data_IF_235774214235
#
_entry.id   IF_235774214235
#
_cell.length_a   1.000
_cell.length_b   1.000
_cell.length_c   1.000
_cell.angle_alpha   90.00
_cell.angle_beta   90.00
_cell.angle_gamma   90.00
#
_symmetry.space_group_name_H-M   'P 1'
#
loop_
_entity.id
_entity.type
_entity.pdbx_description
1 polymer ?
#
# COMPACT_ATOMS: atom_id res chain seq x y z
N UNK A 1 -53.68 -19.48 -27.11
CA UNK A 1 -53.15 -18.38 -26.48
C UNK A 1 -51.91 -17.95 -26.22
N UNK A 2 -51.37 -17.33 -27.27
CA UNK A 2 -49.81 -16.99 -27.32
C UNK A 2 -49.48 -16.21 -26.11
N UNK A 3 -48.54 -15.66 -25.32
CA UNK A 3 -48.06 -15.02 -24.16
C UNK A 3 -47.04 -13.94 -25.23
N UNK A 4 -47.65 -12.95 -24.90
CA UNK A 4 -47.07 -11.80 -25.24
C UNK A 4 -45.69 -11.19 -24.64
N UNK A 5 -44.67 -11.35 -25.00
CA UNK A 5 -43.24 -10.81 -23.65
C UNK A 5 -43.20 -9.56 -24.06
N UNK A 6 -43.92 -8.90 -23.28
CA UNK A 6 -43.89 -6.98 -23.41
C UNK A 6 -42.10 -6.89 -23.00
N UNK A 7 -41.25 -6.60 -23.99
CA UNK A 7 -40.45 -5.51 -23.88
C UNK A 7 -40.06 -4.73 -23.62
N UNK A 8 -39.94 -4.46 -22.18
CA UNK A 8 -39.52 -2.93 -21.69
C UNK A 8 -38.65 -2.22 -22.24
N UNK A 9 -38.60 -1.77 -23.18
CA UNK A 9 -37.67 -0.51 -23.84
C UNK A 9 -37.55 0.44 -23.13
N UNK A 10 -37.35 0.39 -22.02
CA UNK A 10 -37.06 1.95 -21.32
C UNK A 10 -36.52 3.22 -21.94
N UNK A 11 -36.97 3.84 -23.21
CA UNK A 11 -35.77 5.09 -23.33
C UNK A 11 -35.90 5.84 -22.03
N UNK A 12 -34.41 5.80 -21.95
CA UNK A 12 -33.89 6.70 -21.24
C UNK A 12 -33.97 7.97 -21.65
N UNK A 13 -34.70 9.40 -20.76
CA UNK A 13 -34.32 10.37 -21.04
C UNK A 13 -32.87 11.06 -21.06
N UNK A 14 -32.37 11.80 -22.25
CA UNK A 14 -31.22 11.98 -22.80
C UNK A 14 -30.24 12.79 -21.02
N UNK A 15 -31.02 12.99 -19.70
CA UNK A 15 -30.25 13.79 -18.62
C UNK A 15 -30.45 12.18 -18.05
N UNK A 16 -30.76 10.97 -17.99
CA UNK A 16 -30.79 10.19 -17.71
C UNK A 16 -29.71 9.64 -18.04
N UNK A 17 -29.12 9.27 -19.51
CA UNK A 17 -28.17 8.71 -19.96
C UNK A 17 -26.65 9.66 -19.72
N UNK A 18 -27.30 11.02 -19.47
CA UNK A 18 -25.70 11.61 -19.26
C UNK A 18 -25.21 11.62 -18.16
N UNK A 19 -26.75 11.34 -16.89
CA UNK A 19 -25.75 10.94 -15.73
C UNK A 19 -25.61 9.49 -15.54
N UNK A 20 -25.99 8.40 -16.18
CA UNK A 20 -25.47 7.30 -16.21
C UNK A 20 -23.77 7.25 -17.00
N UNK A 21 -23.95 7.76 -18.29
CA UNK A 21 -22.25 8.69 -18.89
C UNK A 21 -21.37 8.73 -17.66
N UNK A 22 -21.83 9.93 -16.53
CA UNK A 22 -21.43 10.36 -15.33
C UNK A 22 -20.63 9.21 -14.50
N UNK A 23 -21.42 8.60 -13.94
CA UNK A 23 -21.52 7.22 -13.03
C UNK A 23 -20.28 6.74 -13.83
N UNK A 24 -20.62 6.72 -15.21
CA UNK A 24 -19.38 5.47 -15.15
C UNK A 24 -18.10 6.08 -15.50
N UNK A 25 -17.79 7.49 -16.06
CA UNK A 25 -16.46 7.86 -16.17
C UNK A 25 -15.94 7.99 -14.20
N UNK A 26 -16.73 8.08 -13.19
CA UNK A 26 -16.66 8.09 -11.84
C UNK A 26 -16.35 6.68 -11.56
N UNK A 27 -16.72 5.61 -12.75
CA UNK A 27 -16.37 3.73 -11.92
C UNK A 27 -14.56 3.40 -11.38
N UNK A 28 -14.93 3.12 -10.49
CA UNK A 28 -13.57 2.91 -9.79
C UNK A 28 -12.64 2.40 -10.83
N UNK A 29 -13.08 1.35 -11.83
CA UNK A 29 -11.72 0.76 -13.02
C UNK A 29 -11.87 1.81 -13.50
N UNK A 30 -12.57 2.99 -14.31
CA UNK A 30 -11.71 4.18 -15.23
C UNK A 30 -10.82 5.02 -14.21
N UNK A 31 -10.23 4.81 -13.05
CA UNK A 31 -9.23 5.40 -12.54
C UNK A 31 -8.19 5.04 -12.95
N UNK A 32 -7.73 6.24 -13.91
CA UNK A 32 -6.44 6.40 -14.35
C UNK A 32 -5.69 6.98 -13.24
N UNK A 33 -4.23 6.37 -12.34
CA UNK A 33 -3.74 7.49 -11.75
C UNK A 33 -2.93 8.74 -12.47
N UNK A 34 -3.64 9.88 -12.11
CA UNK A 34 -2.94 10.95 -12.68
C UNK A 34 -1.49 10.95 -12.52
N UNK A 35 -0.12 10.60 -13.13
CA UNK A 35 1.31 10.87 -13.37
C UNK A 35 1.53 12.62 -12.56
N UNK A 36 1.41 13.30 -11.64
CA UNK A 36 2.33 14.16 -10.94
C UNK A 36 2.91 13.44 -10.26
N UNK A 37 4.34 13.88 -10.43
CA UNK A 37 5.23 14.06 -9.15
C UNK A 37 6.62 12.72 -9.54
N UNK A 38 6.42 12.04 -11.08
CA UNK A 38 7.17 11.27 -11.34
C UNK A 38 9.01 11.68 -10.81
N UNK A 39 9.42 12.60 -11.11
CA UNK A 39 11.02 13.10 -10.45
C UNK A 39 11.23 12.76 -8.61
N UNK A 40 10.09 12.92 -8.03
CA UNK A 40 10.34 12.56 -6.51
C UNK A 40 9.86 11.35 -5.93
N UNK A 41 9.23 10.76 -6.58
CA UNK A 41 8.84 9.55 -6.34
C UNK A 41 9.85 8.45 -6.94
N UNK A 42 10.30 8.43 -8.35
CA UNK A 42 11.59 8.18 -8.34
C UNK A 42 13.03 8.01 -7.40
N UNK A 43 13.84 9.67 -7.28
CA UNK A 43 14.17 9.80 -5.51
C UNK A 43 14.10 9.01 -4.86
N UNK A 44 12.73 8.99 -4.45
CA UNK A 44 12.41 8.48 -3.16
C UNK A 44 12.97 7.27 -3.67
N UNK A 45 12.49 6.33 -4.57
CA UNK A 45 12.62 5.16 -5.00
C UNK A 45 13.68 4.47 -4.61
N UNK A 46 15.03 5.78 -5.15
CA UNK A 46 16.24 5.10 -5.60
C UNK A 46 17.05 5.37 -4.13
N UNK A 47 16.59 6.34 -3.01
CA UNK A 47 17.06 5.84 -2.39
C UNK A 47 16.71 5.38 -1.52
N UNK A 48 15.48 4.74 -1.25
CA UNK A 48 15.14 3.50 -0.49
C UNK A 48 15.86 1.79 -0.53
N UNK A 49 16.06 1.97 -1.90
CA UNK A 49 16.75 0.89 -2.80
C UNK A 49 18.18 0.95 -2.35
N UNK A 50 19.31 2.20 -2.25
CA UNK A 50 20.21 2.73 -1.71
C UNK A 50 20.42 1.95 -0.22
N UNK A 51 19.51 2.66 0.83
CA UNK A 51 19.29 2.38 1.88
C UNK A 51 19.35 1.02 2.14
N UNK A 52 18.02 0.41 1.78
CA UNK A 52 17.85 -1.27 2.08
C UNK A 52 19.42 -2.02 1.37
N UNK A 53 19.94 -1.61 0.30
CA UNK A 53 21.39 -2.43 0.20
C UNK A 53 22.37 -2.00 0.84
N UNK A 54 22.69 -1.19 1.06
CA UNK A 54 23.60 -0.88 2.64
C UNK A 54 23.17 -1.37 3.97
N UNK A 55 22.73 -1.46 4.42
CA UNK A 55 21.35 -2.37 5.61
C UNK A 55 21.59 -3.16 5.51
N UNK A 56 21.68 -4.45 4.58
CA UNK A 56 21.76 -5.90 4.27
C UNK A 56 23.03 -6.11 3.79
N UNK A 57 23.99 -5.34 3.66
CA UNK A 57 25.44 -5.17 3.27
C UNK A 57 26.18 -5.40 4.80
N UNK A 58 25.68 -4.62 5.61
CA UNK A 58 26.12 -4.44 6.84
C UNK A 58 25.91 -5.54 7.19
N UNK A 59 24.39 -5.81 7.72
CA UNK A 59 24.15 -7.40 8.46
C UNK A 59 24.65 -8.28 8.29
N UNK A 60 24.39 -8.38 6.00
CA UNK A 60 26.02 -9.73 6.12
C UNK A 60 27.18 -9.76 6.76
N UNK A 61 28.44 -8.39 6.58
CA UNK A 61 28.93 -8.26 7.06
C UNK A 61 29.17 -8.50 8.45
N UNK A 62 27.93 -8.17 9.58
CA UNK A 62 27.76 -9.25 10.87
C UNK A 62 27.64 -10.09 11.08
N UNK A 63 27.80 -11.38 9.66
CA UNK A 63 27.44 -12.39 9.99
C UNK A 63 26.55 -13.30 9.71
N UNK A 64 25.12 -12.31 9.40
CA UNK A 64 23.76 -12.85 9.35
C UNK A 64 23.58 -13.45 7.51
N UNK A 65 23.45 -14.82 7.54
CA UNK A 65 22.88 -15.55 6.62
C UNK A 65 21.89 -14.49 5.32
N UNK A 66 22.50 -14.87 4.01
CA UNK A 66 21.79 -14.00 3.30
C UNK A 66 20.33 -13.59 3.50
N UNK A 67 19.76 -14.95 3.94
CA UNK A 67 18.35 -14.73 3.69
C UNK A 67 17.22 -14.22 5.22
N UNK A 68 18.28 -14.60 5.91
CA UNK A 68 18.44 -13.77 7.47
C UNK A 68 17.62 -12.05 7.32
N UNK A 69 19.36 -11.63 6.90
CA UNK A 69 19.55 -10.46 6.87
C UNK A 69 18.83 -9.71 5.43
N UNK A 70 17.93 -10.27 4.72
CA UNK A 70 16.78 -9.61 3.66
C UNK A 70 15.79 -9.78 4.95
N UNK A 71 15.02 -10.82 5.18
CA UNK A 71 14.25 -10.35 6.14
C UNK A 71 14.27 -9.43 7.34
N UNK A 72 15.43 -9.81 7.81
CA UNK A 72 15.70 -8.40 8.91
C UNK A 72 15.63 -7.31 8.69
N UNK A 73 15.84 -7.00 7.26
CA UNK A 73 15.84 -5.05 6.69
C UNK A 73 13.99 -5.35 6.28
N UNK A 74 13.74 -6.07 5.96
CA UNK A 74 12.43 -6.24 5.83
C UNK A 74 11.52 -5.75 6.94
N UNK A 75 12.04 -6.17 8.18
CA UNK A 75 11.62 -6.23 9.79
C UNK A 75 11.62 -4.89 10.40
N UNK A 76 12.88 -3.88 9.70
CA UNK A 76 13.48 -3.02 9.84
C UNK A 76 12.53 -1.84 9.64
N UNK A 77 12.69 -2.07 8.09
CA UNK A 77 11.85 -1.02 7.41
C UNK A 77 10.09 -1.03 7.30
N UNK A 78 9.50 -2.31 8.25
CA UNK A 78 8.39 -2.43 8.12
C UNK A 78 7.67 -1.78 9.79
N UNK A 79 9.04 -1.93 10.74
CA UNK A 79 8.66 -1.25 11.90
C UNK A 79 9.03 0.37 11.98
N UNK A 80 9.89 1.09 10.88
CA UNK A 80 9.97 2.15 11.03
C UNK A 80 8.59 3.10 10.26
N UNK A 81 8.33 2.39 9.40
CA UNK A 81 6.56 2.33 8.93
C UNK A 81 5.57 2.91 10.23
N UNK A 82 5.75 1.80 11.00
CA UNK A 82 4.74 1.15 11.91
C UNK A 82 5.03 2.26 13.00
N UNK A 83 6.50 2.70 13.39
CA UNK A 83 6.41 3.53 14.36
C UNK A 83 6.43 4.99 14.00
N UNK A 84 6.52 5.34 12.58
CA UNK A 84 6.48 6.86 12.15
C UNK A 84 4.45 6.82 12.23
N UNK A 85 3.96 5.74 12.11
CA UNK A 85 2.06 6.06 12.06
C UNK A 85 2.12 6.03 13.51
N UNK A 86 2.97 5.17 14.15
CA UNK A 86 2.10 5.33 15.51
C UNK A 86 3.00 6.35 16.28
N UNK A 87 3.38 7.28 15.94
CA UNK A 87 4.56 8.38 16.52
C UNK A 87 3.41 10.18 16.30
N UNK A 88 2.98 9.79 14.93
CA UNK A 88 1.67 10.85 14.31
C UNK A 88 0.64 10.49 14.75
N UNK A 89 0.43 9.37 15.02
CA UNK A 89 -0.95 8.68 15.85
C UNK A 89 -1.75 9.63 16.94
N UNK A 90 -0.06 9.24 17.96
CA UNK A 90 0.15 10.08 19.25
C UNK A 90 -0.09 11.33 19.24
N UNK A 91 0.13 11.82 18.49
CA UNK A 91 0.82 13.77 18.52
C UNK A 91 -0.83 14.21 17.82
N UNK A 92 -1.53 13.39 16.40
CA UNK A 92 -2.94 13.77 16.48
C UNK A 92 -3.83 13.70 17.85
N UNK A 93 -3.62 12.77 18.13
CA UNK A 93 -4.85 11.99 19.65
C UNK A 93 -4.44 13.36 21.40
N UNK A 94 -3.10 14.10 20.41
CA UNK A 94 -2.93 14.81 21.72
C UNK A 94 -3.26 16.45 21.37
N UNK A 95 -2.94 16.54 20.01
CA UNK A 95 -3.62 17.89 19.55
C UNK A 95 -5.33 17.85 19.06
N UNK A 96 -5.98 16.82 19.59
CA UNK A 96 -7.53 16.70 19.51
C UNK A 96 -7.85 16.25 17.79
N UNK A 97 -6.98 16.27 17.25
CA UNK A 97 -7.38 15.92 15.53
C UNK A 97 -7.76 14.49 15.30
N UNK A 98 -8.79 14.40 16.06
CA UNK A 98 -9.28 12.62 15.92
C UNK A 98 -9.54 12.23 14.31
N UNK A 99 -10.24 13.12 13.39
CA UNK A 99 -10.02 12.51 12.12
C UNK A 99 -8.71 12.10 11.50
N UNK A 100 -7.44 12.61 11.61
CA UNK A 100 -6.41 12.56 11.47
C UNK A 100 -6.03 11.14 12.57
N UNK A 101 -6.13 11.21 13.46
CA UNK A 101 -6.10 10.07 14.89
C UNK A 101 -6.48 8.78 13.73
N UNK A 102 -7.91 9.27 13.80
CA UNK A 102 -8.67 7.78 13.29
C UNK A 102 -8.20 7.43 11.48
N UNK A 103 -7.83 7.71 10.61
CA UNK A 103 -7.16 7.66 9.45
C UNK A 103 -5.55 6.87 9.67
N UNK A 104 -5.11 7.10 10.66
CA UNK A 104 -3.56 6.67 10.89
C UNK A 104 -3.76 5.16 12.03
N UNK A 105 -4.74 5.56 12.17
CA UNK A 105 -5.32 3.87 13.44
C UNK A 105 -5.53 2.86 12.23
N UNK A 106 -6.30 3.54 10.60
CA UNK A 106 -6.40 2.34 9.70
C UNK A 106 -5.21 2.29 9.03
N UNK A 107 -4.60 2.83 8.71
CA UNK A 107 -2.96 2.62 8.60
C UNK A 107 -2.41 1.22 9.04
N UNK A 108 -2.31 1.86 10.36
CA UNK A 108 -1.84 1.02 11.61
C UNK A 108 -2.04 -0.34 11.04
N UNK A 109 -3.23 -0.19 11.16
CA UNK A 109 -3.89 -2.10 11.08
C UNK A 109 -3.93 -2.31 9.94
N UNK A 110 -3.56 -1.98 8.78
CA UNK A 110 -2.90 -2.28 7.17
C UNK A 110 -1.83 -3.43 7.12
N UNK A 111 -1.07 -2.77 8.08
CA UNK A 111 0.47 -3.25 8.73
C UNK A 111 0.59 -3.91 9.17
N UNK A 112 -0.70 -4.26 10.19
CA UNK A 112 -0.24 -5.18 11.76
C UNK A 112 0.62 -6.09 11.24
N UNK A 113 -0.18 -6.90 10.12
CA UNK A 113 0.14 -8.07 9.54
C UNK A 113 1.53 -8.51 9.32
N UNK A 114 2.16 -7.41 9.39
CA UNK A 114 3.57 -7.77 9.26
C UNK A 114 4.48 -8.09 10.57
N UNK A 115 4.24 -7.53 11.56
CA UNK A 115 4.87 -8.08 12.40
C UNK A 115 5.34 -9.29 13.35
N UNK A 116 4.57 -9.84 12.80
CA UNK A 116 4.36 -11.47 13.38
C UNK A 116 5.35 -12.21 12.47
N UNK A 117 4.75 -12.19 10.86
CA UNK A 117 5.47 -12.98 9.56
C UNK A 117 6.77 -12.37 10.09
N UNK A 118 7.42 -11.68 9.89
CA UNK A 118 8.84 -11.32 10.02
C UNK A 118 9.39 -11.79 11.22
N UNK A 119 9.29 -11.48 12.01
CA UNK A 119 10.22 -11.98 13.46
C UNK A 119 9.96 -13.62 13.55
N UNK A 120 8.58 -14.27 12.87
CA UNK A 120 8.77 -15.98 13.53
C UNK A 120 9.37 -16.76 12.08
N UNK A 121 9.43 -16.43 10.97
CA UNK A 121 9.83 -16.62 10.02
C UNK A 121 10.94 -16.03 8.59
N UNK A 122 12.08 -15.52 9.84
CA UNK A 122 13.61 -15.01 9.75
C UNK A 122 14.55 -16.32 8.77
N UNK A 123 14.77 -15.57 7.75
CA UNK A 123 15.41 -16.54 6.59
C UNK A 123 14.34 -16.29 5.56
N UNK A 124 12.87 -16.37 5.72
CA UNK A 124 12.14 -16.80 4.45
C UNK A 124 11.74 -16.05 4.11
N UNK A 125 12.83 -15.29 2.66
CA UNK A 125 11.84 -14.20 1.93
C UNK A 125 10.93 -13.97 1.27
N UNK A 126 10.71 -15.51 0.79
CA UNK A 126 9.17 -15.74 0.39
C UNK A 126 8.09 -15.56 1.04
N UNK A 127 8.03 -15.90 2.08
CA UNK A 127 7.08 -15.36 3.12
C UNK A 127 7.09 -13.76 3.44
N UNK A 128 8.28 -13.20 3.70
CA UNK A 128 8.35 -12.08 4.12
C UNK A 128 7.29 -11.23 2.40
N UNK A 129 8.31 -11.72 1.52
CA UNK A 129 7.77 -10.71 0.07
C UNK A 129 6.00 -11.12 0.43
N UNK A 130 5.38 -12.22 0.39
CA UNK A 130 4.02 -12.16 0.55
C UNK A 130 3.30 -11.67 1.64
N UNK A 131 4.21 -11.42 3.03
CA UNK A 131 4.01 -10.20 4.36
C UNK A 131 3.45 -9.40 3.52
N UNK A 132 4.89 -8.54 2.86
CA UNK A 132 5.02 -6.97 3.07
C UNK A 132 3.80 -7.05 1.26
N UNK A 133 3.69 -7.68 1.05
CA UNK A 133 2.68 -7.56 -0.64
C UNK A 133 1.15 -8.02 -0.04
N UNK A 134 0.75 -8.55 1.04
CA UNK A 134 -0.67 -8.11 1.76
C UNK A 134 -0.88 -7.14 2.18
N UNK A 135 0.09 -6.62 2.78
CA UNK A 135 -0.16 -5.26 3.83
C UNK A 135 -0.14 -4.02 2.88
N UNK A 136 0.83 -4.43 1.63
CA UNK A 136 1.06 -2.93 0.76
C UNK A 136 -0.63 -2.80 0.04
N UNK A 137 -1.46 -4.12 -0.17
CA UNK A 137 -2.26 -3.97 -0.94
C UNK A 137 -3.52 -3.35 0.00
N UNK A 138 -3.55 -4.21 1.32
CA UNK A 138 -4.39 -3.53 2.52
C UNK A 138 -4.53 -2.22 2.72
N UNK A 139 -3.19 -1.52 2.66
CA UNK A 139 -2.84 0.08 2.85
C UNK A 139 -3.24 0.67 1.85
N UNK A 140 -3.14 0.52 -0.12
CA UNK A 140 -3.65 0.83 -0.70
C UNK A 140 -4.80 1.15 -0.98
N UNK A 141 -5.87 -0.78 -0.86
CA UNK A 141 -7.55 -0.40 -0.76
C UNK A 141 -7.90 0.56 0.56
N UNK A 142 -7.29 0.31 1.75
CA UNK A 142 -7.66 1.39 2.74
C UNK A 142 -7.69 2.96 2.76
N UNK A 143 -6.13 3.25 2.28
CA UNK A 143 -6.06 4.61 1.84
C UNK A 143 -6.82 4.75 0.66
N UNK A 144 -7.45 4.48 -0.22
CA UNK A 144 -8.60 4.49 -1.39
C UNK A 144 -9.57 4.69 -0.85
N UNK A 145 -10.35 3.87 -0.15
CA UNK A 145 -11.48 4.04 0.93
C UNK A 145 -11.88 5.43 1.48
N UNK A 146 -10.75 5.59 2.44
CA UNK A 146 -10.26 6.63 2.82
C UNK A 146 -10.59 8.10 2.22
N UNK A 147 -9.85 8.01 1.12
CA UNK A 147 -9.97 9.07 -0.05
C UNK A 147 -11.16 9.44 -0.89
N UNK A 148 -12.13 8.06 -1.08
CA UNK A 148 -13.13 8.70 -0.97
C UNK A 148 -14.11 8.75 -0.37
N UNK A 149 -14.06 8.34 0.74
CA UNK A 149 -14.82 9.00 2.47
C UNK A 149 -14.85 10.28 2.64
N UNK A 150 -13.70 10.62 2.90
CA UNK A 150 -13.21 11.95 2.67
C UNK A 150 -11.53 12.23 1.74
N UNK A 151 -11.68 13.45 0.86
CA UNK A 151 -11.07 13.77 0.29
C UNK A 151 -9.89 14.56 0.63
N UNK A 152 -9.05 13.50 1.96
CA UNK A 152 -7.98 14.12 2.59
C UNK A 152 -6.49 13.00 2.09
N UNK A 153 -5.45 13.44 1.36
CA UNK A 153 -4.44 13.05 1.16
C UNK A 153 -3.49 13.30 2.45
N UNK A 154 -3.69 12.36 3.13
CA UNK A 154 -2.40 11.71 4.40
C UNK A 154 -1.32 11.58 3.64
N UNK A 155 -0.05 12.47 3.47
CA UNK A 155 0.90 12.08 2.96
C UNK A 155 1.68 10.51 3.41
N UNK A 156 1.19 10.27 4.41
CA UNK A 156 1.55 8.92 5.63
C UNK A 156 1.59 7.92 4.92
N UNK A 157 0.74 7.66 4.15
CA UNK A 157 -0.12 6.74 2.88
C UNK A 157 0.51 6.32 1.71
N UNK A 158 1.37 7.43 1.27
CA UNK A 158 1.98 7.39 -0.22
C UNK A 158 3.23 6.92 0.24
N UNK A 159 3.57 7.67 1.44
CA UNK A 159 5.24 7.27 1.95
C UNK A 159 5.31 5.91 2.36
N UNK A 160 4.41 5.25 2.78
CA UNK A 160 4.28 3.74 3.31
C UNK A 160 4.17 3.17 2.44
N UNK A 161 2.94 3.20 1.15
CA UNK A 161 3.35 2.59 0.40
C UNK A 161 4.55 2.56 -1.01
N UNK A 162 4.67 3.76 -1.20
CA UNK A 162 6.63 3.91 -1.54
C UNK A 162 7.49 2.70 -0.91
N UNK A 163 7.68 2.75 0.24
CA UNK A 163 8.40 1.91 1.09
C UNK A 163 8.14 0.28 1.02
N UNK A 164 6.71 0.11 1.10
CA UNK A 164 6.12 -0.79 1.16
C UNK A 164 6.81 -1.78 -0.47
N UNK A 165 6.24 -0.77 -1.00
CA UNK A 165 7.06 -1.30 -2.27
C UNK A 165 8.38 -1.27 -3.12
N UNK A 166 9.06 -0.55 -2.24
CA UNK A 166 10.75 -1.03 -2.52
C UNK A 166 11.11 -2.19 -1.58
N UNK A 167 10.14 -2.36 -0.61
CA UNK A 167 10.66 -3.83 0.24
C UNK A 167 10.27 -4.82 -0.55
N UNK A 168 9.12 -4.73 -1.55
CA UNK A 168 9.07 -5.87 -2.14
C UNK A 168 9.83 -5.85 -3.64
N UNK A 169 9.91 -4.93 -3.77
CA UNK A 169 11.20 -4.86 -5.07
C UNK A 169 12.68 -5.37 -4.58
N UNK A 170 12.94 -5.31 -3.34
CA UNK A 170 13.74 -5.66 -2.59
C UNK A 170 13.96 -7.10 -2.29
N UNK A 171 13.12 -7.43 -1.65
CA UNK A 171 12.67 -9.08 -1.87
C UNK A 171 12.56 -9.99 -2.64
N UNK A 172 12.07 -9.10 -3.98
CA UNK A 172 11.79 -10.14 -5.31
C UNK A 172 13.37 -10.50 -5.70
N UNK A 173 14.05 -9.31 -5.54
CA UNK A 173 15.76 -10.12 -6.26
C UNK A 173 16.65 -10.71 -5.63
N UNK A 174 16.02 -12.02 -4.79
CA UNK A 174 16.69 -12.57 -4.14
C UNK A 174 16.27 -14.29 -4.49
N UNK A 175 15.06 -13.92 -5.32
CA UNK A 175 14.81 -15.13 -5.96
C UNK A 175 15.59 -15.70 -7.27
N UNK A 176 16.56 -16.75 -7.49
CA UNK A 176 17.14 -17.09 -8.37
C UNK A 176 15.71 -17.82 -9.04
N UNK A 177 15.98 -17.12 -10.26
CA UNK A 177 15.12 -17.98 -11.17
C UNK A 177 15.59 -19.14 -11.66
N UNK A 178 14.48 -19.72 -11.50
CA UNK A 178 14.39 -21.32 -11.40
C UNK A 178 13.99 -21.41 -13.33
N UNK A 179 15.10 -21.68 -13.46
CA UNK A 179 15.47 -22.29 -14.87
C UNK A 179 14.34 -23.22 -15.37
#
# INVERSE_FOLDING_TARGET
MPADILTLHTAMTSQAEAARRRAMLLHPSNFNRTQSDGSEAAARAEQLATRFKCLHEQLTSQGLPEGEARTEVARIAAREVWNGFAAQLRHHRAAGHQMDASVLAVALSSIQGLALPLVRHAGDVTYASRAVSTARRRLQYNGGLLHRLHPYNNPAFSDADATLEALEAFLARSQPKAA
#
